data_IF_878766404341
#
_entry.id   IF_878766404341
#
_cell.length_a   1.000
_cell.length_b   1.000
_cell.length_c   1.000
_cell.angle_alpha   90.00
_cell.angle_beta   90.00
_cell.angle_gamma   90.00
#
_symmetry.space_group_name_H-M   'P 1'
#
loop_
_entity.id
_entity.type
_entity.pdbx_description
1 polymer ?
#
# COMPACT_ATOMS: atom_id res chain seq x y z
N UNK A 1 11.07 -24.30 7.72
CA UNK A 1 11.03 -25.18 8.69
C UNK A 1 9.72 -26.32 7.95
N UNK A 2 9.92 -27.52 8.66
CA UNK A 2 9.03 -28.50 7.89
C UNK A 2 7.42 -28.19 8.54
N UNK A 3 7.36 -27.25 9.40
CA UNK A 3 6.11 -26.82 9.97
C UNK A 3 5.21 -25.73 9.37
N UNK A 4 6.36 -25.15 8.04
CA UNK A 4 5.79 -24.12 7.26
C UNK A 4 4.51 -24.43 6.28
N UNK A 5 3.58 -24.31 6.45
CA UNK A 5 2.08 -24.99 5.68
C UNK A 5 2.29 -24.28 4.35
N UNK A 6 2.49 -22.70 3.82
CA UNK A 6 2.55 -21.80 2.67
C UNK A 6 3.73 -22.77 1.40
N UNK A 7 3.62 -23.66 0.67
CA UNK A 7 3.94 -24.31 0.05
C UNK A 7 5.63 -23.12 -1.14
N UNK A 8 4.53 -21.74 -0.83
CA UNK A 8 5.51 -20.95 -1.80
C UNK A 8 7.01 -20.11 -0.86
N UNK A 9 6.36 -20.33 0.29
CA UNK A 9 7.60 -19.86 1.93
C UNK A 9 8.49 -20.84 1.84
N UNK A 10 7.68 -22.04 1.92
CA UNK A 10 9.04 -23.45 1.64
C UNK A 10 9.97 -23.42 0.59
N UNK A 11 9.31 -22.99 -0.55
CA UNK A 11 10.51 -22.68 -1.86
C UNK A 11 11.26 -21.41 -1.82
N UNK A 12 11.10 -20.67 -0.81
CA UNK A 12 11.69 -19.16 -0.92
C UNK A 12 13.12 -19.26 -0.47
N UNK A 13 13.68 -20.26 0.34
CA UNK A 13 15.00 -20.08 0.99
C UNK A 13 16.16 -21.53 -0.40
N UNK A 14 15.31 -21.90 -1.13
CA UNK A 14 16.32 -22.41 -2.06
C UNK A 14 16.58 -21.66 -3.21
N UNK A 15 14.76 -20.94 -3.46
CA UNK A 15 14.84 -19.51 -4.48
C UNK A 15 16.06 -18.70 -3.84
N UNK A 16 16.33 -18.51 -2.95
CA UNK A 16 17.00 -16.70 -2.57
C UNK A 16 18.18 -17.45 -2.48
N UNK A 17 19.08 -18.68 -2.40
CA UNK A 17 20.13 -19.27 -2.10
C UNK A 17 20.38 -19.62 -3.71
N UNK A 18 19.97 -19.86 -4.81
CA UNK A 18 19.92 -20.16 -6.14
C UNK A 18 19.74 -18.80 -6.80
N UNK A 19 19.63 -17.79 -6.74
CA UNK A 19 19.24 -16.26 -7.42
C UNK A 19 20.82 -15.65 -6.77
N UNK A 20 20.66 -15.72 -5.21
CA UNK A 20 22.36 -15.20 -4.81
C UNK A 20 23.69 -15.60 -5.46
N UNK A 21 23.41 -17.08 -5.41
CA UNK A 21 24.63 -17.65 -6.59
C UNK A 21 24.50 -17.41 -8.34
N UNK A 22 23.67 -17.08 -8.65
CA UNK A 22 23.40 -16.98 -10.22
C UNK A 22 23.76 -15.10 -10.23
N UNK A 23 23.33 -14.64 -9.43
CA UNK A 23 23.65 -13.11 -9.28
C UNK A 23 24.91 -12.75 -9.36
N UNK A 24 26.24 -13.53 -8.23
CA UNK A 24 27.00 -13.88 -8.35
C UNK A 24 28.11 -14.39 -9.97
N UNK A 25 27.34 -15.39 -10.31
CA UNK A 25 27.82 -15.39 -11.73
C UNK A 25 27.78 -14.68 -13.05
N UNK A 26 27.15 -13.43 -12.60
CA UNK A 26 26.63 -12.38 -14.05
C UNK A 26 25.11 -12.64 -13.91
N UNK A 27 24.57 -13.96 -13.90
CA UNK A 27 23.51 -13.99 -14.14
C UNK A 27 22.22 -13.47 -13.71
N UNK A 28 21.29 -13.18 -14.81
CA UNK A 28 20.18 -12.37 -14.73
C UNK A 28 19.33 -12.58 -13.37
N UNK A 29 18.86 -11.96 -12.45
CA UNK A 29 17.52 -12.81 -11.30
C UNK A 29 16.58 -12.02 -11.67
N UNK A 30 14.91 -13.24 -11.82
CA UNK A 30 13.91 -12.36 -12.26
C UNK A 30 13.31 -11.60 -11.30
N UNK A 31 12.80 -10.25 -12.07
CA UNK A 31 12.16 -9.47 -11.09
C UNK A 31 11.11 -10.17 -10.72
N UNK A 32 10.26 -9.51 -9.81
CA UNK A 32 9.64 -9.72 -8.76
C UNK A 32 8.88 -9.01 -7.60
N UNK A 33 7.48 -9.00 -7.44
CA UNK A 33 6.82 -7.40 -7.01
C UNK A 33 7.17 -7.91 -5.06
N UNK A 34 7.36 -6.36 -4.93
CA UNK A 34 7.88 -5.87 -3.21
C UNK A 34 6.43 -5.92 -2.93
N UNK A 35 5.85 -6.21 -1.31
CA UNK A 35 4.77 -6.31 -0.53
C UNK A 35 4.96 -6.83 0.53
N UNK A 36 3.93 -7.17 1.39
CA UNK A 36 3.58 -7.50 2.53
C UNK A 36 2.71 -9.11 2.64
N UNK A 37 3.46 -10.33 2.19
CA UNK A 37 2.46 -11.23 2.46
C UNK A 37 1.72 -12.06 3.30
N UNK A 38 1.28 -10.98 4.36
CA UNK A 38 0.87 -10.45 5.93
C UNK A 38 -0.31 -10.01 4.87
N UNK A 39 -0.44 -9.51 4.34
CA UNK A 39 -1.78 -8.74 3.32
C UNK A 39 -2.10 -9.11 2.23
N UNK A 40 -2.12 -10.53 2.32
CA UNK A 40 -2.65 -11.32 1.08
C UNK A 40 -2.09 -11.36 -0.49
N UNK A 41 -1.08 -10.60 -0.21
CA UNK A 41 -0.24 -10.26 -1.45
C UNK A 41 0.49 -11.57 -1.88
N UNK A 42 0.35 -12.62 -2.25
CA UNK A 42 1.04 -13.74 -2.26
C UNK A 42 1.49 -13.90 -3.49
N UNK A 43 1.53 -12.51 -4.44
CA UNK A 43 2.37 -12.78 -5.73
C UNK A 43 3.56 -12.17 -5.54
N UNK A 44 3.96 -12.00 -4.09
CA UNK A 44 5.36 -11.28 -3.36
C UNK A 44 5.90 -12.67 -3.51
N UNK A 45 5.83 -14.01 -3.43
CA UNK A 45 6.56 -15.57 -3.19
C UNK A 45 6.50 -16.02 -4.53
N UNK A 46 7.52 -17.25 -4.58
CA UNK A 46 8.65 -17.12 -3.35
C UNK A 46 9.44 -15.99 -3.74
N UNK A 47 10.34 -16.03 -2.80
CA UNK A 47 11.28 -14.63 -2.51
C UNK A 47 12.48 -15.23 -3.27
N UNK A 48 13.33 -14.36 -3.24
CA UNK A 48 14.57 -14.75 -4.19
C UNK A 48 14.76 -13.83 -5.73
N UNK A 49 13.92 -12.81 -5.50
CA UNK A 49 13.49 -12.10 -7.04
C UNK A 49 14.30 -10.54 -6.97
N UNK A 50 14.79 -10.06 -8.00
CA UNK A 50 14.98 -8.44 -7.60
C UNK A 50 13.81 -8.08 -8.03
N UNK A 51 13.49 -7.49 -6.56
CA UNK A 51 12.00 -6.41 -6.28
C UNK A 51 12.22 -5.43 -6.83
N UNK A 52 10.91 -5.26 -7.45
CA UNK A 52 10.29 -4.18 -7.78
C UNK A 52 8.82 -3.10 -6.75
N UNK A 53 8.86 -1.95 -7.36
CA UNK A 53 7.56 -1.84 -6.35
C UNK A 53 6.47 -1.45 -7.00
N UNK A 54 5.26 -0.84 -6.35
CA UNK A 54 4.28 -0.51 -7.39
C UNK A 54 4.20 0.91 -8.33
N UNK A 55 3.59 0.93 -9.69
CA UNK A 55 3.74 1.86 -10.16
C UNK A 55 2.92 3.09 -9.34
N UNK A 56 3.44 4.53 -8.94
CA UNK A 56 3.14 5.53 -7.70
C UNK A 56 1.55 6.22 -8.37
N UNK A 57 1.22 6.17 -9.71
CA UNK A 57 0.33 6.51 -10.40
C UNK A 57 -1.19 5.82 -10.20
N UNK A 58 -0.72 4.29 -8.99
CA UNK A 58 -1.84 3.63 -9.08
C UNK A 58 -2.51 3.49 -7.89
N UNK A 59 -1.69 4.49 -6.81
CA UNK A 59 -1.76 5.31 -5.32
C UNK A 59 -2.20 6.06 -5.10
N UNK A 60 -3.68 6.10 -4.52
CA UNK A 60 -4.17 5.02 -3.51
C UNK A 60 -5.07 4.42 -4.54
N UNK A 61 -5.09 2.96 -4.13
CA UNK A 61 -6.16 2.28 -4.62
C UNK A 61 -7.63 2.49 -3.73
N UNK A 62 -7.99 2.15 -4.59
CA UNK A 62 -10.19 1.83 -4.28
C UNK A 62 -10.13 1.61 -3.20
N UNK A 63 -9.86 0.26 -2.61
CA UNK A 63 -9.64 -0.38 -1.38
C UNK A 63 -9.07 0.29 0.00
N UNK A 64 -7.82 0.96 -0.56
CA UNK A 64 -6.99 1.62 0.45
C UNK A 64 -7.89 3.07 0.58
N UNK A 65 -8.87 3.73 -0.51
CA UNK A 65 -9.31 4.92 -0.20
C UNK A 65 -10.55 4.57 0.65
N UNK A 66 -10.78 3.82 1.07
CA UNK A 66 -11.97 3.21 1.77
C UNK A 66 -11.37 3.09 3.14
N UNK A 67 -10.75 2.26 3.36
CA UNK A 67 -10.03 2.23 4.33
C UNK A 67 -9.37 3.39 5.09
N UNK A 68 -8.68 4.45 4.22
CA UNK A 68 -7.86 5.55 4.49
C UNK A 68 -8.71 6.83 5.34
N UNK A 69 -10.20 6.62 4.23
CA UNK A 69 -11.51 7.60 4.33
C UNK A 69 -12.44 7.33 5.98
N UNK A 70 -12.00 5.68 6.53
CA UNK A 70 -12.69 5.24 7.19
C UNK A 70 -11.56 5.68 8.94
N UNK A 71 -10.22 5.76 8.34
CA UNK A 71 -9.31 5.99 9.19
C UNK A 71 -9.19 7.55 9.68
N UNK A 72 -9.59 8.45 8.74
CA UNK A 72 -9.56 9.75 8.90
C UNK A 72 -11.31 9.98 9.80
N UNK A 73 -12.24 9.52 9.75
CA UNK A 73 -13.48 9.47 10.39
C UNK A 73 -12.75 9.16 11.78
N UNK A 74 -12.44 8.29 12.33
CA UNK A 74 -12.02 7.90 13.34
C UNK A 74 -10.85 9.05 14.17
N UNK A 75 -9.91 9.27 13.38
CA UNK A 75 -9.28 10.91 13.88
C UNK A 75 -10.23 11.84 14.34
N UNK A 76 -10.69 12.51 13.05
CA UNK A 76 -11.44 13.33 14.12
C UNK A 76 -12.67 12.97 14.71
N UNK A 77 -12.88 11.89 15.34
CA UNK A 77 -14.18 11.11 15.88
C UNK A 77 -13.46 11.31 17.49
N UNK A 78 -12.09 11.34 17.32
CA UNK A 78 -11.68 10.51 18.72
C UNK A 78 -10.65 12.10 19.31
N UNK A 79 -10.68 12.97 17.91
CA UNK A 79 -10.64 14.13 18.63
C UNK A 79 -11.44 15.45 19.25
N UNK A 80 -12.43 15.06 18.58
CA UNK A 80 -13.94 15.26 18.80
C UNK A 80 -14.28 14.82 20.37
N UNK A 81 -14.07 13.82 20.44
CA UNK A 81 -14.72 12.88 21.97
C UNK A 81 -13.51 13.51 23.19
N UNK A 82 -12.14 13.91 22.64
CA UNK A 82 -11.70 14.55 23.89
C UNK A 82 -11.30 15.86 23.97
N UNK A 83 -11.61 16.67 22.71
CA UNK A 83 -10.90 17.95 22.90
C UNK A 83 -13.23 19.03 23.17
N UNK A 84 -13.95 18.39 22.64
CA UNK A 84 -15.13 18.78 21.75
C UNK A 84 -15.47 19.76 20.77
N UNK A 85 -14.53 20.27 20.40
CA UNK A 85 -14.27 20.40 18.65
C UNK A 85 -13.96 20.34 17.41
N UNK A 86 -14.07 20.32 16.37
CA UNK A 86 -13.05 19.96 15.28
C UNK A 86 -11.89 20.22 15.16
N UNK A 87 -10.66 19.51 15.26
CA UNK A 87 -9.81 19.57 14.92
C UNK A 87 -9.56 20.56 13.68
N UNK A 88 -8.50 21.60 13.89
CA UNK A 88 -7.84 23.18 13.25
C UNK A 88 -6.94 22.88 12.35
N UNK A 89 -5.95 21.64 11.98
CA UNK A 89 -5.14 21.69 11.36
C UNK A 89 -4.90 20.45 12.28
N UNK A 90 -4.02 19.39 10.81
CA UNK A 90 -3.32 17.76 11.07
C UNK A 90 -2.15 18.12 10.07
N UNK A 91 -1.55 17.03 11.04
CA UNK A 91 0.00 16.64 9.91
C UNK A 91 -0.33 14.59 10.32
N UNK A 92 0.07 15.03 8.63
CA UNK A 92 0.54 13.69 8.38
C UNK A 92 1.35 13.06 7.37
N UNK A 93 2.05 12.27 7.98
CA UNK A 93 3.81 11.64 7.84
C UNK A 93 3.29 10.52 6.71
N UNK A 94 3.87 11.07 5.70
CA UNK A 94 3.90 9.50 4.63
C UNK A 94 5.02 9.69 4.14
N UNK A 95 5.15 7.96 4.02
CA UNK A 95 6.42 7.19 4.22
C UNK A 95 6.44 6.48 2.89
N UNK A 96 7.07 6.91 1.76
CA UNK A 96 7.16 5.55 0.53
C UNK A 96 7.07 4.38 0.96
N UNK A 97 7.46 3.58 2.13
CA UNK A 97 7.59 1.94 1.96
C UNK A 97 6.23 1.60 2.97
N UNK A 98 5.90 2.24 3.41
CA UNK A 98 4.26 2.09 3.96
C UNK A 98 3.44 2.53 3.27
N UNK A 99 3.41 3.36 2.20
CA UNK A 99 2.44 3.32 1.09
C UNK A 99 2.04 2.67 -0.04
N UNK A 100 3.57 2.10 -0.16
CA UNK A 100 3.66 0.65 -1.39
C UNK A 100 3.17 -0.34 -0.60
N UNK A 101 3.25 -0.29 0.69
CA UNK A 101 2.47 -1.84 1.21
C UNK A 101 1.30 -1.78 1.70
N UNK A 102 0.39 -0.94 1.75
CA UNK A 102 -1.16 -0.28 2.47
C UNK A 102 -1.65 0.34 0.71
N UNK A 103 -1.16 0.10 -0.46
CA UNK A 103 -1.69 0.67 -1.67
C UNK A 103 -2.27 2.20 -1.27
N UNK A 104 -1.07 3.01 -0.61
CA UNK A 104 -1.46 4.26 0.23
C UNK A 104 -2.67 4.79 1.12
N UNK A 105 -2.69 3.62 1.76
CA UNK A 105 -4.07 4.23 3.21
C UNK A 105 -3.98 5.29 3.07
N UNK A 106 -2.48 5.97 4.13
CA UNK A 106 -2.34 7.09 4.48
C UNK A 106 -2.25 8.54 3.19
N UNK A 107 -2.18 8.70 2.10
CA UNK A 107 -2.52 9.39 0.69
C UNK A 107 -4.09 9.67 0.71
N UNK A 108 -4.68 8.20 1.33
CA UNK A 108 -6.04 8.16 0.87
C UNK A 108 -6.81 8.91 2.42
N UNK A 109 -6.36 8.94 3.77
CA UNK A 109 -6.88 9.84 4.71
C UNK A 109 -6.52 11.29 4.70
N UNK A 110 -5.42 11.31 3.99
CA UNK A 110 -5.20 13.08 3.93
C UNK A 110 -6.04 12.95 2.79
N UNK A 111 -6.49 12.77 1.56
CA UNK A 111 -7.62 13.37 0.77
C UNK A 111 -8.84 12.97 1.48
N UNK A 112 -8.99 12.35 2.10
CA UNK A 112 -10.43 12.23 2.57
C UNK A 112 -10.79 13.34 4.06
N UNK A 113 -9.74 13.54 4.35
CA UNK A 113 -9.48 14.88 5.97
C UNK A 113 -9.57 16.32 5.08
N UNK A 114 -9.52 16.09 3.99
CA UNK A 114 -9.85 17.52 2.55
C UNK A 114 -10.98 17.52 2.08
N UNK A 115 -11.36 16.50 2.09
CA UNK A 115 -13.03 16.56 1.46
C UNK A 115 -12.79 16.08 0.00
N UNK A 116 -11.49 15.69 -0.28
CA UNK A 116 -11.01 15.08 -1.54
C UNK A 116 -11.39 13.50 -2.15
N UNK A 117 -11.57 13.06 -3.09
CA UNK A 117 -11.57 11.70 -3.74
C UNK A 117 -10.78 11.70 -5.16
N UNK A 118 -10.01 10.60 -4.77
CA UNK A 118 -9.46 10.18 -5.87
C UNK A 118 -10.55 9.76 -7.55
N UNK A 119 -9.64 9.77 -8.33
CA UNK A 119 -10.53 9.71 -9.77
C UNK A 119 -9.73 8.46 -10.60
N UNK A 120 -10.00 7.05 -10.84
CA UNK A 120 -9.50 6.16 -11.21
C UNK A 120 -9.87 5.66 -13.03
N UNK A 121 -8.78 5.90 -13.58
CA UNK A 121 -9.17 5.12 -15.29
C UNK A 121 -9.76 3.45 -14.41
N UNK A 122 -10.43 3.36 -15.40
CA UNK A 122 -10.85 1.37 -14.81
C UNK A 122 -9.82 0.64 -15.27
N UNK A 123 -9.72 0.99 -16.77
CA UNK A 123 -8.53 -0.08 -17.33
C UNK A 123 -7.21 0.04 -16.86
N UNK A 124 -7.01 1.15 -16.49
CA UNK A 124 -5.23 0.47 -16.06
C UNK A 124 -5.35 0.99 -14.58
N UNK A 125 -6.19 1.36 -14.03
CA UNK A 125 -6.01 1.63 -12.05
C UNK A 125 -5.71 2.90 -11.83
N UNK A 126 -5.35 3.44 -12.87
CA UNK A 126 -4.22 5.00 -12.69
C UNK A 126 -4.92 6.18 -12.23
N UNK A 127 -4.18 6.66 -11.05
CA UNK A 127 -5.24 8.24 -10.76
C UNK A 127 -5.14 9.16 -12.17
N UNK A 128 -6.22 9.80 -12.31
CA UNK A 128 -6.36 10.52 -13.45
C UNK A 128 -6.48 11.65 -12.69
N UNK A 129 -7.19 12.08 -12.11
CA UNK A 129 -7.79 13.09 -10.99
C UNK A 129 -7.53 13.34 -10.15
N UNK A 130 -8.36 14.44 -9.03
CA UNK A 130 -8.67 14.51 -7.65
C UNK A 130 -10.12 15.12 -7.84
N UNK A 131 -11.18 14.75 -7.03
CA UNK A 131 -12.40 15.61 -7.57
C UNK A 131 -12.67 16.26 -5.92
N UNK A 132 -12.70 17.39 -5.34
CA UNK A 132 -12.94 17.98 -4.62
C UNK A 132 -14.85 17.62 -4.26
N UNK A 133 -14.86 17.23 -2.69
CA UNK A 133 -16.49 16.73 -2.54
C UNK A 133 -17.03 18.46 -2.09
N UNK A 134 -17.99 18.35 -2.67
CA UNK A 134 -19.29 19.87 -2.19
C UNK A 134 -19.59 19.45 -0.55
N UNK A 135 -19.63 20.73 0.09
CA UNK A 135 -19.76 20.89 1.41
C UNK A 135 -21.37 20.26 1.43
N UNK A 136 -21.94 19.53 2.31
CA UNK A 136 -22.75 18.77 2.75
C UNK A 136 -23.51 20.14 3.31
N UNK A 137 -24.79 20.28 1.86
CA UNK A 137 -25.81 21.08 2.61
C UNK A 137 -26.69 21.00 3.80
#
# INVERSE_FOLDING_TARGET
PEDEPDAMRRQSAEAEKAALLAALDGGHVKAGPAGAPARGRSDVLPTGRNLFTSDPRTMPTPTAYDLGRAAAEEVVRGYMQSHGDWPRSLVIDLWGSASLRTGGEEIAQGLALMGCRPQWDLATGRITGIEVLPPVR
#
